data_IF_083332374405
#
_entry.id   IF_083332374405
#
_cell.length_a   1.000
_cell.length_b   1.000
_cell.length_c   1.000
_cell.angle_alpha   90.00
_cell.angle_beta   90.00
_cell.angle_gamma   90.00
#
_symmetry.space_group_name_H-M   'P 1'
#
loop_
_entity.id
_entity.type
_entity.pdbx_description
1 polymer ?
#
# COMPACT_ATOMS: atom_id res chain seq x y z
N UNK A 1 -5.46 -5.13 -27.91
CA UNK A 1 -6.42 -5.54 -27.03
C UNK A 1 -5.77 -5.32 -25.86
N UNK A 2 -6.74 -4.57 -25.07
CA UNK A 2 -6.69 -3.90 -24.07
C UNK A 2 -8.09 -4.85 -23.30
N UNK A 3 -6.89 -5.49 -21.82
CA UNK A 3 -8.65 -6.46 -21.49
C UNK A 3 -9.42 -5.15 -20.77
N UNK A 4 -11.03 -5.28 -21.16
CA UNK A 4 -11.94 -4.92 -20.65
C UNK A 4 -12.21 -5.38 -19.12
N UNK A 5 -11.56 -5.11 -18.27
CA UNK A 5 -11.88 -5.69 -16.91
C UNK A 5 -12.13 -3.93 -16.14
N UNK A 6 -13.24 -4.23 -15.42
CA UNK A 6 -13.28 -2.54 -14.54
C UNK A 6 -11.78 -2.11 -14.14
N UNK A 7 -11.93 -0.82 -14.23
CA UNK A 7 -10.62 -0.12 -13.13
C UNK A 7 -9.80 -1.04 -12.16
N UNK A 8 -8.87 -1.63 -12.02
CA UNK A 8 -8.02 -1.94 -10.97
C UNK A 8 -7.80 -0.51 -9.85
N UNK A 9 -9.11 -1.35 -8.46
CA UNK A 9 -8.67 -0.13 -7.52
C UNK A 9 -7.41 0.40 -7.19
N UNK A 10 -7.16 1.38 -7.17
CA UNK A 10 -6.11 2.17 -6.41
C UNK A 10 -5.72 2.00 -4.74
N UNK A 11 -3.93 1.92 -4.46
CA UNK A 11 -4.62 2.08 -3.21
C UNK A 11 -2.82 2.83 -2.79
N UNK A 12 -3.22 3.77 -1.73
CA UNK A 12 -2.18 4.24 -1.05
C UNK A 12 -1.41 3.54 0.39
N UNK A 13 -0.70 2.76 0.61
CA UNK A 13 -0.08 1.94 1.51
C UNK A 13 0.48 2.60 2.23
N UNK A 14 0.16 2.47 3.43
CA UNK A 14 1.78 3.13 4.50
C UNK A 14 1.49 2.05 5.76
N UNK A 15 2.47 2.36 6.70
CA UNK A 15 2.98 1.53 7.51
C UNK A 15 2.09 2.49 8.89
N UNK A 16 1.50 3.60 8.87
CA UNK A 16 1.00 4.55 9.87
C UNK A 16 1.15 5.42 10.30
N UNK A 17 2.61 5.75 10.15
CA UNK A 17 3.13 6.82 10.37
C UNK A 17 3.11 8.10 10.32
N UNK A 18 2.60 9.15 10.46
CA UNK A 18 1.92 10.93 10.20
C UNK A 18 2.68 11.31 9.25
N UNK A 19 4.22 11.05 9.18
CA UNK A 19 5.05 11.34 7.98
C UNK A 19 5.20 10.72 6.95
N UNK A 20 5.12 9.13 7.04
CA UNK A 20 4.78 8.04 5.52
C UNK A 20 3.16 7.90 5.08
N UNK A 21 2.10 8.45 5.68
CA UNK A 21 0.64 8.54 5.50
C UNK A 21 0.51 9.56 4.66
N UNK A 22 1.27 10.74 5.05
CA UNK A 22 0.96 12.29 4.14
C UNK A 22 1.64 12.22 2.60
N UNK A 23 2.72 11.41 2.96
CA UNK A 23 3.76 11.17 1.34
C UNK A 23 2.53 10.25 0.50
N UNK A 24 2.44 9.26 1.32
CA UNK A 24 1.26 8.31 0.72
C UNK A 24 0.01 8.86 -0.03
N UNK A 25 -0.81 9.74 0.71
CA UNK A 25 -1.45 10.18 0.36
C UNK A 25 -1.22 11.21 -1.08
N UNK A 26 -0.25 12.15 -0.62
CA UNK A 26 0.26 13.45 -1.19
C UNK A 26 0.26 13.07 -3.01
N UNK A 27 1.07 11.37 -3.07
CA UNK A 27 1.28 10.77 -4.21
C UNK A 27 0.46 10.04 -4.85
N UNK A 28 -0.93 9.42 -4.50
CA UNK A 28 -2.14 9.51 -4.78
C UNK A 28 -2.82 9.95 -5.30
N UNK A 29 -3.01 11.53 -4.57
CA UNK A 29 -3.54 12.47 -4.92
C UNK A 29 -3.21 12.89 -6.26
N UNK A 30 -1.72 12.92 -6.65
CA UNK A 30 -1.27 13.48 -7.36
C UNK A 30 -1.34 12.56 -9.01
N UNK A 31 -1.60 11.42 -8.59
CA UNK A 31 -2.10 10.59 -9.71
C UNK A 31 -3.01 10.90 -10.35
N UNK A 32 -3.99 11.10 -9.58
CA UNK A 32 -5.44 11.86 -9.99
C UNK A 32 -6.52 11.21 -10.18
N UNK A 33 -6.58 9.93 -9.93
CA UNK A 33 -7.30 8.28 -9.67
C UNK A 33 -7.81 8.53 -8.32
N UNK A 34 -9.28 8.26 -8.00
CA UNK A 34 -9.91 7.52 -6.79
C UNK A 34 -9.01 6.48 -6.40
N UNK A 35 -8.60 6.99 -4.91
CA UNK A 35 -7.74 5.76 -4.14
C UNK A 35 -8.47 5.83 -2.76
N UNK A 36 -7.77 4.64 -2.43
CA UNK A 36 -8.24 4.15 -1.26
C UNK A 36 -6.76 4.06 0.23
N UNK A 37 -6.43 4.62 0.92
CA UNK A 37 -5.45 4.69 1.98
C UNK A 37 -5.74 3.65 2.76
N UNK A 38 -4.56 2.66 2.97
CA UNK A 38 -4.21 1.19 3.70
C UNK A 38 -3.07 1.69 4.22
N UNK A 39 -3.46 0.93 5.96
CA UNK A 39 -2.32 0.92 6.83
C UNK A 39 -2.40 -0.84 7.01
N UNK A 40 -0.88 -0.67 6.81
CA UNK A 40 -0.42 -2.61 6.38
C UNK A 40 0.43 -2.44 7.41
N UNK A 41 0.36 -3.18 8.76
CA UNK A 41 1.59 -3.68 9.38
C UNK A 41 2.24 -4.77 9.18
N UNK A 42 3.52 -4.63 9.47
CA UNK A 42 4.35 -5.75 9.03
C UNK A 42 4.30 -6.39 10.14
N UNK A 43 4.54 -8.37 9.71
CA UNK A 43 4.62 -9.05 11.04
C UNK A 43 5.75 -9.60 11.04
N UNK A 44 6.59 -10.09 12.70
CA UNK A 44 7.49 -10.19 12.85
C UNK A 44 7.55 -11.34 11.90
N UNK A 45 9.57 -11.73 11.85
CA UNK A 45 10.33 -10.68 12.20
C UNK A 45 10.66 -9.38 11.30
N UNK A 46 10.16 -9.01 10.17
CA UNK A 46 9.58 -7.61 9.32
C UNK A 46 9.85 -6.45 10.26
N UNK A 47 8.87 -6.20 11.11
CA UNK A 47 8.60 -5.22 11.99
C UNK A 47 10.15 -4.98 12.34
N UNK A 48 11.13 -5.95 12.93
CA UNK A 48 12.62 -5.63 13.52
C UNK A 48 13.38 -5.20 13.02
N UNK A 49 13.16 -4.97 11.30
CA UNK A 49 14.40 -4.95 10.20
C UNK A 49 14.48 -3.00 9.95
N UNK A 50 14.95 -2.38 9.83
CA UNK A 50 15.04 -1.04 9.83
C UNK A 50 14.33 -0.55 8.98
N UNK A 51 13.93 0.28 8.16
CA UNK A 51 12.63 0.49 7.19
C UNK A 51 13.10 0.16 5.63
N UNK A 52 14.33 0.24 5.40
CA UNK A 52 14.92 -0.06 4.41
C UNK A 52 15.16 -1.38 4.22
N UNK A 53 14.92 -2.44 4.93
CA UNK A 53 14.90 -3.54 4.99
C UNK A 53 13.75 -4.32 5.59
N UNK A 54 12.46 -3.37 5.60
CA UNK A 54 11.17 -3.77 5.88
C UNK A 54 10.71 -4.54 4.65
N UNK A 55 10.33 -5.50 4.32
CA UNK A 55 10.65 -6.30 3.10
C UNK A 55 9.89 -5.58 1.65
N UNK A 56 10.79 -5.58 0.66
CA UNK A 56 10.56 -4.79 -0.58
C UNK A 56 8.98 -5.95 -1.23
N UNK A 57 9.37 -7.50 -0.94
CA UNK A 57 8.35 -8.24 -1.59
C UNK A 57 6.77 -8.46 -1.13
N UNK A 58 6.83 -7.84 0.10
CA UNK A 58 5.62 -7.74 1.18
C UNK A 58 4.46 -7.28 0.12
N UNK A 59 4.90 -5.85 0.11
CA UNK A 59 4.23 -5.20 -0.86
C UNK A 59 3.56 -5.62 -2.67
N UNK A 60 4.12 -6.65 -3.35
CA UNK A 60 3.70 -6.88 -4.35
C UNK A 60 2.97 -7.50 -4.02
N UNK A 61 2.70 -8.76 -3.12
CA UNK A 61 1.48 -9.64 -3.04
C UNK A 61 0.73 -8.66 -2.25
N UNK A 62 -0.44 -8.60 -3.65
CA UNK A 62 -1.66 -8.42 -3.08
C UNK A 62 -2.51 -9.33 -1.75
N UNK A 63 -2.55 -9.32 -1.02
CA UNK A 63 -2.52 -9.91 0.21
C UNK A 63 -4.31 -9.06 0.43
N UNK A 64 -5.05 -9.05 -0.66
CA UNK A 64 -6.87 -9.16 0.02
C UNK A 64 -6.95 -9.90 0.73
N UNK A 65 -6.33 -10.39 1.92
CA UNK A 65 -7.46 -11.28 2.26
C UNK A 65 -8.11 -10.43 3.72
N UNK A 66 -9.35 -10.39 3.16
CA UNK A 66 -10.75 -10.38 3.40
C UNK A 66 -10.78 -11.03 4.63
N UNK A 67 -11.02 -10.16 5.89
CA UNK A 67 -11.01 -10.88 7.22
C UNK A 67 -12.37 -9.75 8.04
N UNK A 68 -13.64 -9.98 7.65
CA UNK A 68 -14.80 -8.96 8.30
C UNK A 68 -15.52 -8.85 7.04
#
# INVERSE_FOLDING_TARGET
>A
MAGTGPPAPVWALTTGEAGAAGQAEGLAAAVGRPFEVRTVRLRRPWSWLPAHRQAPGLLQTGLVESLG
#
